data_IF_544906890991
#
_entry.id   IF_544906890991
#
_cell.length_a   1.000
_cell.length_b   1.000
_cell.length_c   1.000
_cell.angle_alpha   90.00
_cell.angle_beta   90.00
_cell.angle_gamma   90.00
#
_symmetry.space_group_name_H-M   'P 1'
#
loop_
_entity.id
_entity.type
_entity.pdbx_description
1 polymer ?
#
# COMPACT_ATOMS: atom_id res chain seq x y z
N UNK A 1 15.24 -53.94 -12.01
CA UNK A 1 15.07 -53.32 -10.99
C UNK A 1 15.50 -51.65 -11.84
N UNK A 2 14.30 -50.98 -11.65
CA UNK A 2 14.71 -49.31 -11.63
C UNK A 2 15.15 -48.63 -10.55
N UNK A 3 16.15 -48.29 -10.74
CA UNK A 3 17.08 -47.49 -9.92
C UNK A 3 16.48 -46.41 -9.53
N UNK A 4 15.60 -45.69 -8.21
CA UNK A 4 15.32 -44.40 -7.79
C UNK A 4 16.43 -43.43 -7.85
N UNK A 5 16.15 -42.49 -9.17
CA UNK A 5 17.17 -41.34 -9.09
C UNK A 5 16.34 -40.22 -8.75
N UNK A 6 16.87 -38.96 -7.65
CA UNK A 6 16.53 -38.11 -7.41
C UNK A 6 16.46 -36.81 -8.39
N UNK A 7 15.73 -36.07 -7.79
CA UNK A 7 15.06 -35.72 -9.03
C UNK A 7 16.11 -34.40 -9.61
N UNK A 8 16.90 -33.96 -8.99
CA UNK A 8 18.24 -33.01 -9.65
C UNK A 8 19.04 -33.36 -10.26
N UNK A 9 18.99 -34.83 -10.36
CA UNK A 9 19.96 -35.82 -10.99
C UNK A 9 19.49 -36.32 -12.26
N UNK A 10 17.88 -35.88 -12.58
CA UNK A 10 17.05 -36.11 -13.82
C UNK A 10 17.52 -35.15 -14.73
N UNK A 11 17.14 -35.37 -15.72
CA UNK A 11 17.86 -34.70 -17.45
C UNK A 11 16.32 -33.47 -17.05
N UNK A 12 16.58 -32.67 -17.31
CA UNK A 12 15.97 -31.49 -17.58
C UNK A 12 14.92 -31.33 -17.82
N UNK A 13 14.19 -32.06 -18.93
CA UNK A 13 12.89 -32.69 -19.35
C UNK A 13 12.47 -33.22 -18.61
N UNK A 14 12.62 -34.70 -17.58
CA UNK A 14 12.15 -35.13 -16.63
C UNK A 14 11.26 -34.33 -15.39
N UNK A 15 12.75 -33.45 -14.81
CA UNK A 15 12.28 -32.41 -13.83
C UNK A 15 11.37 -31.69 -14.21
N UNK A 16 10.74 -30.66 -15.60
CA UNK A 16 9.57 -30.26 -15.77
C UNK A 16 8.67 -30.54 -15.88
N UNK A 17 8.21 -32.25 -16.14
CA UNK A 17 7.03 -32.97 -16.40
C UNK A 17 6.95 -33.41 -15.13
N UNK A 18 7.91 -33.59 -14.04
CA UNK A 18 7.56 -34.14 -12.32
C UNK A 18 6.86 -32.64 -12.18
N UNK A 19 7.32 -31.19 -11.59
CA UNK A 19 6.91 -30.25 -11.95
C UNK A 19 5.81 -29.58 -12.16
N UNK A 20 5.58 -29.76 -13.34
CA UNK A 20 4.09 -29.93 -13.99
C UNK A 20 3.03 -30.72 -13.60
N UNK A 21 3.39 -31.90 -13.57
CA UNK A 21 2.55 -32.84 -12.93
C UNK A 21 1.55 -32.31 -11.23
N UNK A 22 2.81 -31.59 -10.46
CA UNK A 22 2.71 -31.06 -9.01
C UNK A 22 1.96 -29.65 -9.34
N UNK A 23 2.47 -29.18 -10.17
CA UNK A 23 1.72 -27.56 -10.46
C UNK A 23 0.20 -27.76 -10.43
N UNK A 24 -1.17 -26.18 -9.55
CA UNK A 24 -1.97 -26.29 -9.84
C UNK A 24 -2.32 -25.54 -10.53
N UNK A 25 -3.33 -25.37 -11.42
CA UNK A 25 -4.51 -24.11 -11.56
C UNK A 25 -4.20 -23.29 -10.39
N UNK A 26 -4.34 -21.58 -10.52
CA UNK A 26 -5.07 -20.66 -9.66
C UNK A 26 -6.53 -20.84 -9.04
N UNK A 27 -6.78 -22.14 -9.23
CA UNK A 27 -7.93 -22.53 -8.73
C UNK A 27 -9.34 -21.13 -9.41
N UNK A 28 -10.15 -21.09 -8.35
CA UNK A 28 -11.13 -20.00 -8.32
C UNK A 28 -10.38 -18.74 -7.94
N UNK A 29 -9.16 -18.48 -8.01
CA UNK A 29 -8.46 -16.99 -7.88
C UNK A 29 -8.03 -16.55 -9.19
N UNK A 30 -8.81 -15.54 -10.17
CA UNK A 30 -8.23 -14.72 -10.84
C UNK A 30 -7.66 -14.00 -10.34
N UNK A 31 -6.05 -14.13 -11.04
CA UNK A 31 -5.00 -12.58 -10.41
C UNK A 31 -5.22 -11.34 -10.27
N UNK A 32 -6.55 -11.65 -11.50
CA UNK A 32 -7.16 -10.15 -12.00
C UNK A 32 -8.07 -9.33 -10.54
N UNK A 33 -8.04 -10.27 -9.63
CA UNK A 33 -9.11 -9.64 -8.51
C UNK A 33 -8.13 -8.79 -7.60
N UNK A 34 -7.06 -8.82 -8.20
CA UNK A 34 -5.82 -7.31 -7.56
C UNK A 34 -5.84 -6.34 -8.22
N UNK A 35 -6.87 -6.12 -9.10
CA UNK A 35 -6.94 -4.90 -9.83
C UNK A 35 -7.24 -3.62 -9.46
N UNK A 36 -5.97 -2.44 -9.30
CA UNK A 36 -5.93 -1.42 -8.49
C UNK A 36 -7.69 -0.40 -9.58
N UNK A 37 -8.34 -0.39 -7.95
CA UNK A 37 -9.67 0.24 -9.08
C UNK A 37 -9.83 1.25 -9.99
N UNK A 38 -8.13 2.01 -9.95
CA UNK A 38 -7.90 3.08 -10.91
C UNK A 38 -6.51 3.19 -11.03
N UNK A 39 -5.47 3.41 -11.90
CA UNK A 39 -4.53 4.29 -11.94
C UNK A 39 -4.34 5.60 -11.36
N UNK A 40 -5.83 6.16 -11.30
CA UNK A 40 -6.04 7.85 -11.21
C UNK A 40 -6.72 8.15 -10.53
N UNK A 41 -7.01 7.45 -9.08
CA UNK A 41 -7.41 7.30 -7.99
C UNK A 41 -6.16 7.98 -7.16
N UNK A 42 -5.30 8.27 -7.33
CA UNK A 42 -3.76 8.64 -6.37
C UNK A 42 -3.61 9.62 -7.64
N UNK A 43 -4.13 11.52 -7.36
CA UNK A 43 -3.71 12.81 -7.29
C UNK A 43 -3.05 13.57 -6.52
N UNK A 44 -1.71 13.28 -6.64
CA UNK A 44 -0.74 13.99 -5.78
C UNK A 44 -0.98 15.63 -5.81
N UNK A 45 -1.16 15.89 -6.64
CA UNK A 45 -1.28 17.43 -6.94
C UNK A 45 -2.64 17.61 -6.03
N UNK A 46 -3.96 17.11 -6.37
CA UNK A 46 -4.87 16.92 -5.26
C UNK A 46 -4.37 17.00 -3.81
N UNK A 47 -3.80 15.43 -3.14
CA UNK A 47 -3.12 15.70 -2.10
C UNK A 47 -2.62 16.65 -1.77
N UNK A 48 -1.66 16.90 -2.26
CA UNK A 48 -0.42 18.40 -1.56
C UNK A 48 -1.53 19.62 -1.61
N UNK A 49 -2.71 19.63 -2.21
CA UNK A 49 -3.87 20.83 -1.84
C UNK A 49 -4.25 20.95 -0.68
N UNK A 50 -4.97 19.95 -0.47
CA UNK A 50 -5.19 19.11 0.80
C UNK A 50 -4.69 19.35 2.03
N UNK A 51 -3.87 18.72 1.82
CA UNK A 51 -2.66 19.13 2.87
C UNK A 51 -1.77 20.35 2.95
N UNK A 52 -1.85 21.48 1.90
CA UNK A 52 -1.92 22.37 2.54
C UNK A 52 -2.72 23.29 2.81
N UNK A 53 -4.07 22.99 2.75
CA UNK A 53 -5.73 23.33 3.22
C UNK A 53 -5.66 23.32 4.23
N UNK A 54 -5.22 21.89 4.81
CA UNK A 54 -4.96 21.70 6.44
C UNK A 54 -4.02 22.31 7.16
N UNK A 55 -2.81 22.30 6.60
CA UNK A 55 -2.12 23.52 7.70
C UNK A 55 -2.25 24.94 7.92
N UNK A 56 -2.50 25.53 6.21
CA UNK A 56 -3.54 26.86 7.25
C UNK A 56 -4.72 27.04 7.82
N UNK A 57 -5.87 25.98 7.78
CA UNK A 57 -6.76 26.10 8.79
C UNK A 57 -6.03 25.83 10.22
N UNK A 58 -5.33 24.43 10.16
CA UNK A 58 -4.83 24.43 11.69
C UNK A 58 -3.81 25.28 12.09
N UNK A 59 -3.16 25.93 11.31
CA UNK A 59 -2.27 26.90 11.89
C UNK A 59 -3.01 28.87 12.44
N UNK A 60 -4.08 28.97 11.59
CA UNK A 60 -5.14 30.19 11.84
C UNK A 60 -5.48 29.31 13.03
N UNK A 61 -6.07 28.79 13.32
CA UNK A 61 -7.05 27.84 14.61
C UNK A 61 -6.20 28.15 15.78
N UNK A 62 -4.77 27.99 15.57
CA UNK A 62 -4.09 28.00 17.18
C UNK A 62 -3.08 29.24 17.30
N UNK A 63 -3.20 29.89 16.19
CA UNK A 63 -2.74 31.56 16.61
C UNK A 63 -3.52 32.34 16.74
N UNK A 64 -5.05 32.42 16.56
CA UNK A 64 -6.11 33.23 16.68
C UNK A 64 -6.29 32.81 18.93
N UNK A 65 -6.53 31.36 19.22
CA UNK A 65 -6.53 30.97 20.52
C UNK A 65 -5.42 31.44 21.36
N UNK A 66 -4.31 31.79 20.65
CA UNK A 66 -2.93 31.54 21.93
C UNK A 66 -3.49 34.13 21.84
N UNK A 67 -3.55 34.08 20.66
CA UNK A 67 -3.59 35.95 21.05
C UNK A 67 -4.50 36.23 22.02
N UNK A 68 -6.07 35.32 21.55
CA UNK A 68 -6.85 35.54 22.74
C UNK A 68 -7.15 35.41 24.15
N UNK A 69 -6.27 34.15 24.27
CA UNK A 69 -5.82 34.16 25.85
C UNK A 69 -5.04 34.92 26.51
N UNK A 70 -3.89 35.65 25.62
CA UNK A 70 -3.22 36.64 25.85
C UNK A 70 -4.00 38.05 26.17
N UNK A 71 -4.92 38.18 25.58
CA UNK A 71 -6.01 39.06 25.87
C UNK A 71 -6.37 39.43 26.88
N UNK A 72 -6.63 37.69 27.75
CA UNK A 72 -7.13 37.85 29.07
C UNK A 72 -6.06 37.93 30.66
N UNK A 73 -4.79 37.98 29.70
CA UNK A 73 -4.18 38.35 30.86
C UNK A 73 -3.57 39.38 31.58
N UNK A 74 -3.77 40.07 30.22
CA UNK A 74 -2.96 41.68 31.10
C UNK A 74 -4.70 42.23 31.90
N UNK A 75 -5.83 42.16 31.64
CA UNK A 75 -6.89 42.79 32.07
C UNK A 75 -7.60 42.19 33.80
N UNK A 76 -6.81 41.64 34.27
CA UNK A 76 -6.93 41.34 35.76
C UNK A 76 -6.04 41.14 37.13
N UNK A 77 -6.50 42.57 37.26
CA UNK A 77 -5.98 43.35 38.64
C UNK A 77 -4.43 42.20 39.55
#
# INVERSE_FOLDING_TARGET
MNKYVSLDKRSKKAQREYHAKKRRTWGELNPVTRSVPSGKTYNRKKEKQRIGKEFRNGFDADFLCFFEKSRFLVGKW
#
